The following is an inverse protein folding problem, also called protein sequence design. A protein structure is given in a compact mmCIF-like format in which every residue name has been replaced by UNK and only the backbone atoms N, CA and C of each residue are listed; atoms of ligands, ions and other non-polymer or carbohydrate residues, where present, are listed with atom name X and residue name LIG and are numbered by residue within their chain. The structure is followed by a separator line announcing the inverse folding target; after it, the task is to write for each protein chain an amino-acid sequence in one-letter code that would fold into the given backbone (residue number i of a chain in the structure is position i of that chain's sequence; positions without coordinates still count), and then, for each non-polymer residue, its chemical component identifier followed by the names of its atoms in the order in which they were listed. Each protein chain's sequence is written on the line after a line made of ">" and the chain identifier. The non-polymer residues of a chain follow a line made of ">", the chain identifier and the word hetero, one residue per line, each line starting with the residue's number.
data_IF_240105601380
#
_entry.id   IF_240105601380
#
_cell.length_a   1.000
_cell.length_b   1.000
_cell.length_c   1.000
_cell.angle_alpha   90.00
_cell.angle_beta   90.00
_cell.angle_gamma   90.00
#
_symmetry.space_group_name_H-M   'P 1'
#
loop_
_entity.id
_entity.type
_entity.pdbx_description
1 polymer ?
#
# COMPACT_ATOMS: atom_id res chain seq x y z
N UNK A 1 -7.15 14.81 18.21
CA UNK A 1 -5.83 14.54 17.47
C UNK A 1 -6.85 13.49 16.19
N UNK A 2 -6.35 13.53 15.02
CA UNK A 2 -7.02 12.46 14.05
C UNK A 2 -5.65 11.72 14.04
N UNK A 3 -5.96 9.98 13.52
CA UNK A 3 -4.91 9.17 13.55
C UNK A 3 -3.74 9.76 13.10
N UNK A 4 -3.84 10.48 11.55
CA UNK A 4 -2.80 10.96 10.91
C UNK A 4 -2.00 12.07 11.38
N UNK A 5 -2.89 12.88 12.29
CA UNK A 5 -1.84 14.00 13.09
C UNK A 5 -1.24 12.98 13.87
N UNK A 6 -1.60 11.89 14.89
CA UNK A 6 -0.70 11.30 15.55
C UNK A 6 0.57 10.42 14.65
N UNK A 7 0.67 10.00 13.95
CA UNK A 7 1.76 9.02 13.03
C UNK A 7 2.43 10.12 12.63
N UNK A 8 1.71 11.73 12.41
CA UNK A 8 3.13 12.47 11.92
C UNK A 8 3.75 12.83 13.05
N UNK A 9 3.23 13.00 14.44
CA UNK A 9 4.25 13.38 15.60
C UNK A 9 5.05 11.70 16.30
N UNK A 10 4.67 10.70 15.95
CA UNK A 10 5.74 10.05 15.90
C UNK A 10 6.95 9.38 15.09
N UNK A 11 7.17 10.73 13.89
CA UNK A 11 7.93 11.23 13.47
C UNK A 11 8.12 9.70 11.61
N UNK A 12 6.94 9.71 11.49
CA UNK A 12 7.41 9.16 9.76
C UNK A 12 7.35 9.96 9.13
N UNK A 13 8.48 9.58 8.03
CA UNK A 13 9.03 10.02 6.73
C UNK A 13 7.85 10.42 5.82
N UNK A 14 7.12 9.57 5.52
CA UNK A 14 6.17 9.41 4.33
C UNK A 14 4.92 8.94 4.88
N UNK A 15 3.32 9.44 4.12
CA UNK A 15 2.14 8.96 3.91
C UNK A 15 2.09 8.14 2.93
N UNK A 16 1.65 6.56 3.00
CA UNK A 16 0.66 6.28 1.81
C UNK A 16 -0.51 6.33 1.56
N UNK A 17 -1.36 6.68 0.69
CA UNK A 17 -2.36 6.44 0.42
C UNK A 17 -3.25 6.06 -0.73
N UNK A 18 -4.55 5.46 -0.82
CA UNK A 18 -4.89 4.41 -1.93
C UNK A 18 -5.08 5.34 -3.22
N UNK A 19 -5.79 7.09 -2.61
CA UNK A 19 -5.98 7.61 -4.02
C UNK A 19 -5.79 8.68 -3.50
N UNK A 20 -6.03 10.13 -4.49
CA UNK A 20 -5.61 11.66 -4.53
C UNK A 20 -6.95 12.49 -3.76
N UNK A 21 -7.71 11.58 -3.66
CA UNK A 21 -8.19 12.50 -2.23
C UNK A 21 -8.22 12.09 -0.87
N UNK A 22 -7.85 11.29 -0.44
CA UNK A 22 -7.44 10.88 0.98
C UNK A 22 -6.22 11.24 1.03
N UNK A 23 -5.01 12.01 -0.08
CA UNK A 23 -3.73 12.45 0.19
C UNK A 23 -4.54 14.17 0.25
N UNK A 24 -5.51 14.90 -0.45
CA UNK A 24 -6.04 16.18 -0.02
C UNK A 24 -6.44 16.19 0.79
N UNK A 25 -7.13 15.53 1.66
CA UNK A 25 -7.44 15.03 2.77
C UNK A 25 -6.63 14.93 3.99
N UNK A 26 -5.33 14.56 4.41
CA UNK A 26 -4.14 14.93 4.62
C UNK A 26 -3.62 16.26 4.32
N UNK A 27 -3.87 16.84 3.30
CA UNK A 27 -3.30 18.30 3.05
C UNK A 27 -3.88 19.21 3.61
N UNK A 28 -5.15 18.81 3.80
CA UNK A 28 -6.58 20.10 3.89
C UNK A 28 -6.09 19.82 5.79
N UNK A 29 -5.91 19.08 6.26
CA UNK A 29 -5.46 18.26 7.73
C UNK A 29 -4.42 19.00 8.28
N UNK A 30 -3.16 19.55 6.75
CA UNK A 30 -2.22 20.48 7.52
C UNK A 30 -0.55 19.83 7.70
N UNK A 31 -0.89 18.64 6.82
CA UNK A 31 0.10 17.77 6.74
C UNK A 31 1.03 18.26 5.65
N UNK A 32 2.05 18.67 6.56
CA UNK A 32 3.63 18.92 5.12
C UNK A 32 4.65 17.86 4.64
N UNK A 33 4.02 16.45 5.10
CA UNK A 33 5.01 15.76 4.72
C UNK A 33 4.93 14.82 3.52
N UNK A 34 6.31 14.38 2.58
CA UNK A 34 5.32 13.56 1.14
C UNK A 34 4.13 12.26 1.58
N UNK A 35 3.40 12.59 0.01
CA UNK A 35 2.39 11.72 0.63
C UNK A 35 2.90 10.77 -0.70
N UNK A 36 2.66 9.61 -0.73
CA UNK A 36 2.73 8.68 -1.85
C UNK A 36 1.26 8.41 -2.64
N UNK A 37 0.71 8.31 -3.24
CA UNK A 37 -0.58 8.03 -4.07
C UNK A 37 -0.34 6.47 -4.28
N UNK A 38 -0.42 5.41 -3.56
CA UNK A 38 -0.26 4.04 -4.06
C UNK A 38 -1.14 3.27 -5.10
N UNK A 39 -2.38 3.81 -5.43
CA UNK A 39 -2.75 3.67 -6.55
C UNK A 39 -2.94 4.45 -7.67
N UNK A 40 -1.79 5.33 -7.45
CA UNK A 40 -1.83 6.41 -8.81
C UNK A 40 -2.96 7.78 -9.04
N UNK A 41 -3.42 7.74 -10.01
CA UNK A 41 -5.13 8.70 -9.96
C UNK A 41 -5.46 8.37 -11.33
N UNK A 42 -7.03 9.20 -11.66
CA UNK A 42 -7.44 8.97 -12.95
C UNK A 42 -7.50 10.14 -13.86
N UNK A 43 -7.39 10.14 -14.71
CA UNK A 43 -7.41 11.28 -15.77
C UNK A 43 -8.20 12.24 -15.53
N UNK A 44 -7.67 13.26 -15.27
CA UNK A 44 -8.67 14.56 -15.00
C UNK A 44 -8.22 14.95 -13.09
N UNK A 45 -7.05 14.43 -12.79
CA UNK A 45 -6.70 14.55 -11.41
C UNK A 45 -4.73 14.60 -11.30
N UNK A 46 -4.77 14.99 -12.21
CA UNK A 46 -3.23 15.50 -12.70
C UNK A 46 -3.04 16.47 -12.11
N UNK A 47 -3.90 17.60 -11.93
CA UNK A 47 -3.76 19.10 -11.74
C UNK A 47 -3.84 19.02 -10.02
N UNK A 48 -4.78 18.26 -9.62
CA UNK A 48 -4.83 18.06 -8.78
C UNK A 48 -3.77 17.36 -8.03
N UNK A 49 -3.14 16.24 -7.96
CA UNK A 49 -2.04 15.50 -7.66
C UNK A 49 -0.63 16.63 -7.62
N UNK A 50 -0.41 17.53 -8.48
CA UNK A 50 0.68 18.77 -8.66
C UNK A 50 0.13 19.24 -7.61
N UNK A 51 -0.70 20.31 -7.36
CA UNK A 51 -1.25 21.50 -6.39
C UNK A 51 -0.75 20.92 -5.35
N UNK A 52 -1.37 19.68 -4.63
CA UNK A 52 -1.21 19.08 -3.11
C UNK A 52 -0.50 18.33 -3.27
N UNK A 53 0.74 18.46 -4.29
CA UNK A 53 2.37 18.10 -3.97
C UNK A 53 2.23 16.43 -3.33
N UNK A 54 1.32 15.75 -4.17
CA UNK A 54 1.42 14.48 -4.14
C UNK A 54 2.38 13.45 -5.10
N UNK A 55 2.60 12.55 -4.86
CA UNK A 55 4.00 11.43 -5.54
C UNK A 55 3.13 10.30 -6.14
N UNK A 56 1.99 10.54 -6.89
CA UNK A 56 1.66 9.14 -7.76
C UNK A 56 2.67 8.09 -8.00
N UNK A 57 2.23 6.97 -7.68
CA UNK A 57 2.88 5.56 -8.30
C UNK A 57 2.16 5.65 -9.72
N UNK A 58 3.05 5.32 -10.67
CA UNK A 58 2.86 4.86 -12.32
C UNK A 58 2.88 4.10 -12.33
N UNK A 59 2.57 2.90 -13.55
CA UNK A 59 2.43 2.07 -14.02
C UNK A 59 2.00 1.72 -15.83
N UNK A 60 1.68 2.62 -16.54
CA UNK A 60 1.25 2.85 -17.29
C UNK A 60 1.88 4.44 -18.05
N UNK A 61 2.19 4.19 -19.21
CA UNK A 61 2.95 5.22 -20.04
C UNK A 61 1.59 6.16 -20.82
N UNK A 62 0.49 6.46 -20.41
CA UNK A 62 -1.03 6.90 -21.00
C UNK A 62 -0.98 7.95 -19.25
N UNK A 63 -0.82 7.06 -18.28
CA UNK A 63 -0.77 8.16 -16.80
C UNK A 63 0.50 9.01 -16.98
N UNK A 64 1.79 8.50 -17.43
CA UNK A 64 2.80 9.23 -17.30
C UNK A 64 2.72 10.65 -18.55
N UNK A 65 2.21 10.30 -19.98
CA UNK A 65 2.08 10.96 -20.48
C UNK A 65 1.13 12.16 -19.82
N UNK A 66 -0.01 12.01 -19.39
CA UNK A 66 -1.43 13.18 -18.72
C UNK A 66 -0.05 14.04 -17.76
N UNK A 67 0.70 13.08 -17.21
CA UNK A 67 1.54 13.52 -15.93
C UNK A 67 2.41 14.46 -16.36
N UNK A 68 3.07 14.22 -17.61
CA UNK A 68 4.17 15.22 -17.89
C UNK A 68 3.61 16.12 -18.48
N UNK A 69 2.62 16.20 -19.17
CA UNK A 69 1.83 17.11 -20.02
C UNK A 69 1.33 18.52 -18.77
N UNK A 70 0.76 17.63 -17.57
CA UNK A 70 0.21 18.78 -16.73
C UNK A 70 1.45 19.63 -16.32
N UNK A 71 2.51 18.37 -15.33
CA UNK A 71 3.45 18.71 -15.03
C UNK A 71 4.60 20.35 -15.58
N UNK A 72 4.46 20.16 -17.24
CA UNK A 72 4.76 20.82 -18.19
C UNK A 72 4.00 22.27 -18.36
N UNK A 73 2.80 22.60 -18.24
CA UNK A 73 1.84 22.97 -18.53
C UNK A 73 1.58 23.57 -16.96
N UNK A 74 1.88 23.41 -15.59
CA UNK A 74 2.76 24.04 -14.15
C UNK A 74 3.93 24.06 -14.24
N UNK A 75 4.78 23.79 -15.16
CA UNK A 75 5.94 24.74 -15.12
C UNK A 75 7.16 23.68 -13.71
N UNK A 76 6.66 22.67 -13.64
CA UNK A 76 7.50 22.01 -12.70
C UNK A 76 8.10 20.50 -13.35
N UNK A 77 8.97 19.69 -12.61
CA UNK A 77 9.42 18.52 -12.79
C UNK A 77 8.63 17.84 -11.36
N UNK A 78 7.51 16.89 -12.21
CA UNK A 78 7.08 16.00 -11.47
C UNK A 78 7.55 14.16 -10.88
N UNK A 79 7.21 14.45 -9.77
CA UNK A 79 8.25 13.24 -8.81
C UNK A 79 6.99 11.85 -9.30
N UNK A 80 7.42 10.62 -9.26
CA UNK A 80 6.96 9.57 -9.61
C UNK A 80 7.53 8.53 -8.86
N UNK A 81 6.70 7.65 -8.26
CA UNK A 81 7.19 6.05 -8.31
C UNK A 81 6.76 5.41 -9.11
N UNK A 82 7.63 4.51 -9.62
CA UNK A 82 7.19 3.56 -10.32
C UNK A 82 7.15 1.96 -9.78
N UNK A 83 5.74 1.27 -10.38
CA UNK A 83 5.54 0.20 -9.53
C UNK A 83 5.38 -0.93 -10.52
N UNK A 84 6.14 -1.92 -10.20
CA UNK A 84 7.05 -3.31 -10.89
C UNK A 84 6.23 -4.11 -10.07
N UNK A 85 4.99 -5.24 -11.65
CA UNK A 85 4.43 -6.42 -10.99
C UNK A 85 5.47 -7.56 -10.87
N UNK A 86 5.56 -7.75 -9.61
CA UNK A 86 6.85 -9.21 -9.43
C UNK A 86 6.31 -10.34 -9.16
N UNK A 87 4.59 -10.68 -9.16
CA UNK A 87 3.64 -11.52 -8.98
C UNK A 87 2.50 -11.30 -8.06
N UNK A 88 2.14 -9.92 -8.06
CA UNK A 88 1.32 -10.19 -6.88
C UNK A 88 -0.24 -10.09 -7.88
N UNK A 89 -0.07 -9.54 -9.41
CA UNK A 89 -0.84 -9.41 -10.16
C UNK A 89 -1.76 -8.83 -10.20
N UNK A 90 -2.12 -7.60 -9.94
CA UNK A 90 -2.56 -6.44 -9.46
C UNK A 90 -2.55 -5.09 -10.39
N UNK A 91 -1.30 -4.29 -9.67
CA UNK A 91 -1.19 -3.30 -10.52
C UNK A 91 0.81 -3.19 -10.64
N UNK A 92 0.90 -2.51 -11.66
CA UNK A 92 2.43 -3.01 -12.12
C UNK A 92 2.93 -2.74 -13.33
N UNK A 93 3.68 -2.72 -13.76
CA UNK A 93 4.77 -2.94 -14.71
C UNK A 93 4.98 -4.35 -14.99
N UNK A 94 4.62 -5.71 -16.04
CA UNK A 94 4.65 -6.80 -15.64
C UNK A 94 6.35 -6.73 -15.54
N UNK A 95 6.85 -7.50 -15.11
CA UNK A 95 8.48 -8.30 -14.89
C UNK A 95 9.35 -8.21 -16.43
N UNK A 96 8.77 -8.67 -17.35
CA UNK A 96 9.04 -8.81 -18.50
C UNK A 96 9.13 -7.66 -19.63
N UNK A 97 7.98 -6.64 -19.03
CA UNK A 97 7.78 -5.57 -19.76
C UNK A 97 8.66 -4.31 -19.48
N UNK A 98 9.40 -4.04 -18.28
CA UNK A 98 10.15 -3.24 -17.63
C UNK A 98 10.95 -2.72 -18.54
N UNK A 99 11.72 -3.45 -19.73
CA UNK A 99 13.01 -2.27 -20.06
C UNK A 99 11.90 -1.92 -21.30
N UNK A 100 11.15 -2.21 -22.20
CA UNK A 100 9.87 -1.73 -22.75
C UNK A 100 9.67 -0.27 -22.22
N UNK A 101 9.08 -0.37 -21.13
CA UNK A 101 8.34 0.57 -20.23
C UNK A 101 9.44 1.36 -19.87
N UNK A 102 10.90 1.50 -19.23
CA UNK A 102 11.96 2.54 -19.34
C UNK A 102 12.06 2.94 -20.26
N UNK A 103 12.52 2.24 -21.59
CA UNK A 103 13.26 2.62 -22.60
C UNK A 103 11.86 3.60 -23.44
N UNK A 104 10.51 3.92 -23.33
CA UNK A 104 9.34 4.79 -23.48
C UNK A 104 9.57 6.11 -22.43
N UNK A 105 9.58 5.49 -21.26
CA UNK A 105 9.74 6.75 -20.22
C UNK A 105 10.82 7.92 -20.44
N UNK A 106 11.76 7.91 -20.99
CA UNK A 106 13.01 8.87 -21.30
C UNK A 106 12.64 9.80 -21.95
N UNK A 107 11.13 9.58 -22.64
CA UNK A 107 11.25 10.80 -23.83
C UNK A 107 9.81 12.02 -22.75
N UNK A 108 9.78 11.65 -21.50
CA UNK A 108 9.44 12.58 -20.68
C UNK A 108 10.15 12.92 -19.96
N UNK A 109 10.22 14.72 -20.23
CA UNK A 109 11.18 15.73 -19.48
C UNK A 109 10.64 16.36 -18.16
N UNK A 110 9.67 16.37 -18.22
CA UNK A 110 8.92 16.67 -16.81
C UNK A 110 8.80 15.74 -16.28
N UNK A 111 9.05 14.50 -16.13
CA UNK A 111 8.89 13.46 -15.05
C UNK A 111 10.17 12.87 -14.92
N UNK A 112 10.06 12.55 -13.07
CA UNK A 112 11.34 12.50 -11.85
C UNK A 112 11.10 10.81 -11.60
N UNK A 113 11.66 10.14 -12.10
CA UNK A 113 11.28 8.74 -11.38
C UNK A 113 12.13 8.89 -9.95
N UNK A 114 11.65 9.31 -8.92
CA UNK A 114 12.17 9.64 -7.65
C UNK A 114 11.98 8.43 -7.05
N UNK A 115 11.38 7.31 -7.05
CA UNK A 115 10.82 5.74 -6.66
C UNK A 115 10.94 4.97 -7.41
N UNK A 116 11.11 3.54 -6.92
CA UNK A 116 10.74 2.15 -7.78
C UNK A 116 10.25 1.82 -6.58
N UNK A 117 9.21 0.48 -6.87
CA UNK A 117 8.46 -0.27 -5.45
C UNK A 117 7.69 -1.59 -6.27
N UNK A 118 7.52 -2.48 -5.26
CA UNK A 118 7.15 -3.74 -5.57
C UNK A 118 5.83 -3.95 -4.18
N UNK A 119 5.19 -4.88 -4.48
CA UNK A 119 4.20 -5.33 -3.49
C UNK A 119 4.17 -6.96 -3.15
N UNK A 120 5.07 -7.52 -2.33
CA UNK A 120 4.95 -8.75 -1.71
C UNK A 120 3.35 -9.50 -1.45
N UNK A 121 3.16 -10.26 -1.65
CA UNK A 121 1.54 -11.22 -2.07
C UNK A 121 1.20 -11.99 -0.50
N UNK A 122 2.34 -12.41 -0.06
CA UNK A 122 2.69 -13.62 0.62
C UNK A 122 3.65 -13.61 1.69
N UNK A 123 4.18 -12.45 2.19
CA UNK A 123 5.19 -12.49 3.33
C UNK A 123 4.71 -12.52 4.38
N UNK A 124 3.61 -12.52 5.00
CA UNK A 124 3.47 -12.66 5.81
C UNK A 124 2.77 -14.63 6.42
N UNK A 125 3.26 -15.83 4.70
CA UNK A 125 2.68 -16.89 4.98
C UNK A 125 4.10 -17.60 4.46
N UNK A 126 4.42 -18.14 5.76
CA UNK A 126 5.94 -19.44 5.41
C UNK A 126 5.59 -20.13 4.54
N UNK A 127 4.18 -20.47 4.01
CA UNK A 127 4.18 -21.74 3.16
C UNK A 127 4.46 -21.64 1.14
N UNK A 128 4.28 -19.96 1.65
CA UNK A 128 4.54 -19.15 0.19
C UNK A 128 6.00 -18.29 -0.12
N UNK A 129 7.07 -18.52 0.86
CA UNK A 129 8.82 -18.02 1.52
C UNK A 129 9.06 -18.13 -0.31
N UNK A 130 9.16 -19.42 -0.56
CA UNK A 130 9.80 -19.71 -2.42
C UNK A 130 9.23 -18.57 -2.94
N UNK A 131 8.05 -18.33 -3.02
CA UNK A 131 7.41 -17.35 -4.02
C UNK A 131 8.01 -15.80 -3.71
N UNK A 132 7.80 -15.15 -1.97
CA UNK A 132 8.30 -14.08 -1.79
C UNK A 132 9.84 -14.05 -2.32
N UNK A 133 10.60 -15.03 -2.26
CA UNK A 133 12.13 -14.95 -2.47
C UNK A 133 12.02 -14.71 -4.05
N UNK A 134 11.09 -15.47 -5.06
CA UNK A 134 10.91 -15.32 -6.47
C UNK A 134 10.63 -13.86 -6.99
N UNK A 135 9.59 -13.03 -6.09
CA UNK A 135 9.14 -11.77 -6.33
C UNK A 135 10.37 -10.79 -6.20
N UNK A 136 10.86 -10.97 -4.88
CA UNK A 136 12.25 -10.40 -4.21
C UNK A 136 13.60 -9.80 -5.04
N UNK A 137 13.41 -11.37 -5.53
CA UNK A 137 14.38 -11.89 -7.12
C UNK A 137 14.09 -10.80 -8.72
N UNK A 138 12.77 -11.01 -8.80
CA UNK A 138 12.66 -9.79 -10.09
C UNK A 138 12.37 -8.93 -9.74
N UNK A 139 12.08 -8.35 -8.53
CA UNK A 139 12.15 -6.69 -8.32
C UNK A 139 13.63 -6.21 -8.30
N UNK A 140 14.85 -7.49 -8.00
CA UNK A 140 15.89 -7.25 -8.35
C UNK A 140 16.98 -6.89 -9.55
N UNK A 141 16.07 -7.65 -10.42
CA UNK A 141 16.06 -7.66 -12.25
C UNK A 141 15.62 -6.27 -12.63
N UNK A 142 14.61 -6.01 -12.09
CA UNK A 142 13.96 -4.82 -12.47
C UNK A 142 14.63 -3.48 -12.01
N UNK A 143 15.31 -3.25 -10.78
CA UNK A 143 16.29 -2.69 -10.70
C UNK A 143 17.72 -2.12 -11.37
N UNK A 144 17.98 -3.54 -11.78
CA UNK A 144 19.21 -3.46 -12.68
C UNK A 144 18.47 -2.88 -13.95
N UNK A 145 17.86 -2.90 -14.63
CA UNK A 145 17.31 -2.43 -15.91
C UNK A 145 16.94 -0.76 -15.59
N UNK A 146 16.28 -0.70 -14.43
CA UNK A 146 16.33 0.98 -14.63
C UNK A 146 17.50 1.59 -14.26
N UNK A 147 18.53 1.19 -13.61
CA UNK A 147 20.04 1.99 -13.81
C UNK A 147 20.22 1.71 -14.84
N UNK A 148 20.17 0.64 -15.86
CA UNK A 148 20.98 0.58 -17.22
C UNK A 148 20.24 1.01 -18.35
N UNK A 149 18.82 1.81 -18.00
CA UNK A 149 18.22 3.01 -18.97
C UNK A 149 18.29 4.16 -18.58
N UNK A 150 19.19 4.59 -17.05
CA UNK A 150 20.23 5.67 -17.06
C UNK A 150 18.79 6.17 -15.76
N UNK A 151 18.00 5.57 -15.17
CA UNK A 151 17.39 6.20 -14.18
C UNK A 151 18.46 5.56 -12.66
N UNK A 152 18.08 6.74 -11.74
CA UNK A 152 18.61 6.33 -10.32
C UNK A 152 17.58 6.58 -9.45
N UNK A 153 16.94 6.17 -9.31
CA UNK A 153 15.53 6.54 -8.23
C UNK A 153 16.25 6.41 -6.56
N UNK A 154 15.60 7.09 -5.81
CA UNK A 154 15.69 7.78 -4.73
C UNK A 154 15.57 6.83 -3.56
N UNK A 155 14.11 6.34 -3.92
CA UNK A 155 13.74 5.43 -2.94
C UNK A 155 13.50 4.10 -3.56
N UNK A 156 14.05 3.02 -3.38
CA UNK A 156 13.33 1.38 -3.41
C UNK A 156 12.53 1.05 -2.38
N UNK A 157 11.75 0.40 -2.53
CA UNK A 157 10.44 0.09 -1.48
C UNK A 157 9.97 -1.30 -1.70
N UNK A 158 9.90 -2.47 -0.71
CA UNK A 158 8.88 -3.67 -1.85
C UNK A 158 8.25 -3.88 -0.17
N UNK A 159 8.91 -4.04 1.00
CA UNK A 159 8.04 -4.46 2.35
C UNK A 159 6.98 -3.75 2.74
N UNK A 160 5.77 -4.32 3.11
CA UNK A 160 5.01 -4.00 3.59
C UNK A 160 5.02 -4.54 5.14
N UNK A 161 3.93 -4.75 6.30
CA UNK A 161 3.82 -4.88 7.41
C UNK A 161 4.83 -5.84 7.65
N UNK A 162 4.21 -7.39 6.76
CA UNK A 162 4.80 -8.66 7.28
C UNK A 162 6.32 -8.45 6.70
N UNK A 163 6.55 -7.68 5.83
CA UNK A 163 8.16 -8.22 4.88
C UNK A 163 9.15 -7.09 5.89
N UNK A 164 8.31 -5.85 6.18
CA UNK A 164 9.20 -5.54 7.31
C UNK A 164 10.18 -6.22 8.59
N UNK A 165 9.14 -7.38 8.89
CA UNK A 165 9.55 -7.96 10.24
C UNK A 165 10.79 -9.33 9.39
N UNK A 166 10.30 -9.61 8.53
CA UNK A 166 10.35 -11.27 7.80
C UNK A 166 11.74 -10.96 6.72
N UNK A 167 11.46 -10.31 6.45
CA UNK A 167 12.44 -9.83 5.01
C UNK A 167 13.65 -9.01 5.14
N UNK A 168 14.59 -9.01 5.81
CA UNK A 168 15.55 -7.63 5.69
C UNK A 168 15.66 -7.51 4.65
N UNK A 169 16.18 -8.19 3.48
CA UNK A 169 16.33 -7.40 2.39
C UNK A 169 15.48 -6.72 1.39
N UNK A 170 13.85 -6.68 2.07
CA UNK A 170 12.99 -6.65 1.05
C UNK A 170 12.67 -4.83 1.91
N UNK A 171 13.55 -4.27 3.01
CA UNK A 171 13.46 -3.44 3.73
C UNK A 171 13.92 -1.97 2.50
N UNK A 172 14.83 -2.08 1.84
CA UNK A 172 15.03 -1.18 0.84
C UNK A 172 15.08 0.22 1.78
N UNK A 173 14.72 1.33 0.90
CA UNK A 173 15.16 3.02 1.81
C UNK A 173 13.86 3.52 2.33
N UNK A 174 12.64 2.81 2.13
CA UNK A 174 11.31 3.05 2.56
C UNK A 174 10.71 1.23 3.26
N UNK A 175 10.47 1.41 4.10
CA UNK A 175 9.20 0.48 4.44
C UNK A 175 7.73 0.91 4.82
N UNK A 176 7.00 0.20 4.36
CA UNK A 176 5.14 0.33 4.07
C UNK A 176 3.99 -0.25 5.33
N UNK A 177 4.67 0.01 6.60
CA UNK A 177 3.79 -0.82 7.59
C UNK A 177 2.46 -0.44 7.51
N UNK A 178 1.32 -0.93 7.41
CA UNK A 178 -0.14 -0.64 7.66
C UNK A 178 -0.86 -1.22 8.88
N UNK A 179 -1.31 -3.03 8.57
CA UNK A 179 -1.66 -3.01 9.58
C UNK A 179 -1.08 -3.42 11.37
N UNK A 180 0.10 -3.15 11.21
CA UNK A 180 0.99 -2.84 12.34
C UNK A 180 1.08 -2.03 12.97
N UNK A 181 0.76 -0.97 12.01
CA UNK A 181 0.54 0.41 12.78
C UNK A 181 -1.07 0.32 13.59
N UNK A 182 -1.62 -0.39 13.36
CA UNK A 182 -3.16 -0.18 14.18
C UNK A 182 -3.12 -1.56 15.18
N UNK A 183 -1.92 -1.94 15.30
CA UNK A 183 -1.77 -3.45 16.35
C UNK A 183 -2.24 -4.27 15.87
N UNK A 184 -2.11 -4.93 14.96
CA UNK A 184 -2.51 -6.28 14.06
C UNK A 184 -0.89 -6.88 13.79
N UNK A 185 -0.76 -7.86 14.21
CA UNK A 185 -0.11 -8.68 14.63
C UNK A 185 0.15 -10.43 13.89
N UNK A 186 -1.37 -10.75 14.57
CA UNK A 186 -1.28 -12.42 13.91
C UNK A 186 -2.10 -12.83 12.21
N UNK A 187 -2.22 -11.83 11.81
CA UNK A 187 -3.19 -11.69 11.43
C UNK A 187 -2.29 -11.06 9.81
N UNK A 188 -1.41 -10.66 9.86
CA UNK A 188 -0.32 -9.45 9.25
C UNK A 188 1.16 -10.14 8.95
N UNK A 189 1.55 -10.93 10.29
CA UNK A 189 2.92 -11.30 10.49
C UNK A 189 2.97 -12.34 10.89
N UNK A 190 4.37 -12.91 9.94
CA UNK A 190 3.83 -14.20 9.49
C UNK A 190 4.50 -14.90 11.01
N UNK A 191 3.62 -16.12 11.60
CA UNK A 191 3.77 -17.05 12.48
C UNK A 191 4.88 -17.42 13.02
N UNK A 192 6.23 -17.70 12.28
CA UNK A 192 7.33 -17.70 12.51
C UNK A 192 7.85 -16.44 12.83
N UNK A 193 7.81 -15.21 13.49
CA UNK A 193 8.40 -14.39 13.79
C UNK A 193 7.71 -13.79 15.21
N UNK A 194 8.47 -13.41 16.18
CA UNK A 194 8.33 -13.09 17.58
C UNK A 194 7.57 -11.59 17.64
N UNK A 195 6.19 -11.78 16.92
CA UNK A 195 5.48 -10.27 17.23
C UNK A 195 5.77 -9.17 18.33
N UNK A 196 5.87 -7.95 17.79
CA UNK A 196 6.85 -6.69 18.62
C UNK A 196 5.57 -6.91 19.61
N UNK A 197 5.63 -5.95 20.75
CA UNK A 197 4.48 -5.75 22.01
C UNK A 197 3.70 -4.26 21.35
N UNK A 198 3.19 -4.88 19.60
CA UNK A 198 1.94 -3.58 19.48
C UNK A 198 0.70 -3.62 19.99
N UNK A 199 0.58 -2.64 20.78
CA UNK A 199 -0.74 -2.07 21.32
C UNK A 199 -2.06 -2.29 20.29
N UNK A 200 -3.09 -2.97 20.29
CA UNK A 200 -4.32 -2.29 19.41
C UNK A 200 -4.94 -1.28 19.59
N UNK A 201 -5.01 -0.53 18.36
CA UNK A 201 -5.62 1.11 18.25
C UNK A 201 -7.55 1.03 18.22
N UNK A 202 -7.99 -0.18 17.99
CA UNK A 202 -9.30 0.16 17.73
C UNK A 202 -9.74 -0.90 18.65
N UNK A 203 -10.87 -0.76 19.17
CA UNK A 203 -12.59 -1.80 20.32
C UNK A 203 -13.77 -1.17 19.37
N UNK A 204 -14.57 -2.13 19.03
CA UNK A 204 -15.61 -2.40 19.31
C UNK A 204 -16.46 -2.52 20.56
N UNK A 205 -17.27 -1.99 20.40
CA UNK A 205 -18.23 -1.87 21.76
C UNK A 205 -19.87 -2.00 21.17
N UNK A 206 -20.78 -2.42 22.22
CA UNK A 206 -22.18 -2.64 21.50
C UNK A 206 -22.98 -2.88 23.28
N UNK A 207 -24.00 -3.13 22.94
CA UNK A 207 -24.99 -3.38 24.52
C UNK A 207 -26.14 -4.43 23.62
N UNK A 208 -26.55 -4.97 24.92
CA UNK A 208 -27.15 -6.26 24.77
C UNK A 208 -28.82 -5.27 24.80
N UNK A 209 -29.54 -5.67 23.77
CA UNK A 209 -30.84 -4.64 23.84
C UNK A 209 -32.06 -5.50 25.01
N UNK A 210 -31.97 -6.82 24.54
CA UNK A 210 -32.88 -8.19 24.85
C UNK A 210 -32.29 -9.03 25.81
N UNK A 211 -32.41 -10.00 26.37
CA UNK A 211 -32.33 -11.31 26.64
C UNK A 211 -33.76 -11.86 26.64
N UNK A 212 -33.48 -13.02 26.13
CA UNK A 212 -34.94 -13.74 26.28
C UNK A 212 -34.93 -15.12 26.53
N UNK A 213 -35.04 -15.98 26.76
CA UNK A 213 -35.66 -17.48 27.11
C UNK A 213 -36.20 -18.25 25.88
N UNK A 214 -35.01 -19.40 25.16
CA UNK A 214 -35.71 -19.64 24.50
C UNK A 214 -35.26 -21.25 24.16
N UNK A 215 -36.18 -22.26 24.24
CA UNK A 215 -36.62 -23.27 24.36
C UNK A 215 -35.54 -23.97 23.33
N UNK A 216 -34.61 -25.43 23.82
CA UNK A 216 -34.60 -26.22 22.85
C UNK A 216 -35.44 -26.75 21.65
N UNK A 217 -34.85 -26.76 20.31
CA UNK A 217 -35.12 -26.83 19.18
C UNK A 217 -36.32 -25.56 18.39
N UNK A 218 -36.15 -24.49 18.77
CA UNK A 218 -36.25 -23.59 18.18
C UNK A 218 -35.58 -22.70 17.10
N UNK A 219 -35.78 -22.12 16.07
CA UNK A 219 -34.91 -21.84 15.19
C UNK A 219 -34.74 -20.26 14.88
N UNK A 220 -33.43 -19.66 14.89
CA UNK A 220 -32.93 -18.52 15.37
C UNK A 220 -32.55 -17.99 13.91
N UNK A 221 -32.91 -16.46 13.76
CA UNK A 221 -32.29 -15.83 12.31
C UNK A 221 -33.07 -16.04 11.13
N UNK A 222 -32.84 -15.13 9.74
CA UNK A 222 -33.24 -15.31 8.67
C UNK A 222 -32.75 -16.68 8.39
N UNK A 223 -33.62 -17.54 7.61
CA UNK A 223 -33.40 -18.33 6.92
C UNK A 223 -33.24 -20.05 8.33
N UNK A 224 -33.65 -19.50 9.18
CA UNK A 224 -33.40 -20.80 10.19
C UNK A 224 -32.30 -21.24 10.13
N UNK A 225 -31.13 -21.10 9.96
CA UNK A 225 -30.14 -21.47 10.10
C UNK A 225 -29.06 -22.05 11.66
N UNK A 226 -29.95 -21.57 12.24
CA UNK A 226 -29.21 -21.90 13.65
C UNK A 226 -30.34 -22.62 14.55
N UNK A 227 -30.40 -24.06 15.10
CA UNK A 227 -31.20 -24.52 15.65
C UNK A 227 -30.70 -24.67 17.41
N UNK A 228 -31.50 -23.93 18.50
CA UNK A 228 -31.01 -24.29 19.84
C UNK A 228 -30.78 -25.93 20.24
N UNK A 229 -29.67 -26.10 20.62
CA UNK A 229 -29.87 -27.50 21.05
C UNK A 229 -29.86 -27.87 22.46
N UNK A 230 -30.31 -26.73 23.04
CA UNK A 230 -30.41 -26.91 24.48
C UNK A 230 -31.50 -25.58 24.55
N UNK A 231 -32.20 -25.09 26.09
CA UNK A 231 -32.64 -24.54 26.68
C UNK A 231 -31.64 -23.04 26.83
N UNK A 232 -31.99 -21.95 25.94
CA UNK A 232 -30.61 -20.55 26.61
C UNK A 232 -31.32 -19.51 26.45
N UNK A 233 -30.39 -18.93 27.09
CA UNK A 233 -30.94 -17.35 27.33
C UNK A 233 -29.91 -16.55 26.04
N UNK A 234 -30.64 -16.24 25.32
CA UNK A 234 -30.48 -15.28 24.13
C UNK A 234 -30.76 -14.02 23.97
#
# INVERSE_FOLDING_TARGET
>A
MGQNQRLAAEGVDWFGVATPEEGIELRAAGNTKPILCLGGFWKGQESACLEQRLTPVVYRLDMIEAFDRAAKGAGVVADVHVKIDTGMGRLGIRSDEVSEFLEALKKFENIRVDGVMTHLAAADDPAHEVFTYKQLKNFQVAMKALREHGFSPTYVHAANSAATFSYPEARGDIVRPGGTLYGFTRDVLSPQIEAPSFLPVMALYSRIMLLKQVSKGESLGYGCTFQTNRDSLI
#
